data_IF_161217664335
#
_entry.id   IF_161217664335
#
_cell.length_a   1.000
_cell.length_b   1.000
_cell.length_c   1.000
_cell.angle_alpha   90.00
_cell.angle_beta   90.00
_cell.angle_gamma   90.00
#
_symmetry.space_group_name_H-M   'P 1'
#
loop_
_entity.id
_entity.type
_entity.pdbx_description
1 polymer ?
#
# COMPACT_ATOMS: atom_id res chain seq x y z
N UNK A 1 -28.30 -7.89 -2.42
CA UNK A 1 -27.16 -7.52 -3.26
C UNK A 1 -25.95 -7.81 -3.80
N UNK A 2 -25.61 -9.25 -4.47
CA UNK A 2 -24.44 -9.78 -4.65
C UNK A 2 -24.26 -9.43 -5.88
N UNK A 3 -22.71 -9.52 -6.04
CA UNK A 3 -21.91 -9.13 -7.20
C UNK A 3 -21.38 -10.48 -7.82
N UNK A 4 -21.16 -11.58 -7.83
CA UNK A 4 -20.70 -13.04 -8.46
C UNK A 4 -20.88 -13.92 -8.50
N UNK A 5 -21.05 -14.90 -9.29
CA UNK A 5 -21.04 -16.40 -9.81
C UNK A 5 -20.13 -17.10 -10.22
N UNK A 6 -19.09 -16.68 -10.69
CA UNK A 6 -18.04 -17.76 -10.98
C UNK A 6 -16.81 -17.75 -10.41
N UNK A 7 -15.54 -18.79 -10.22
CA UNK A 7 -16.20 -20.01 -9.38
C UNK A 7 -16.15 -21.04 -8.44
N UNK A 8 -17.23 -21.41 -7.84
CA UNK A 8 -17.27 -21.89 -6.71
C UNK A 8 -17.52 -20.68 -5.52
N UNK A 9 -18.74 -20.52 -5.46
CA UNK A 9 -20.08 -19.71 -4.65
C UNK A 9 -20.90 -20.60 -4.16
N UNK A 10 -20.80 -22.12 -3.61
CA UNK A 10 -22.00 -23.36 -3.13
C UNK A 10 -23.33 -22.33 -2.39
N UNK A 11 -22.24 -21.01 -1.87
CA UNK A 11 -23.51 -20.24 -1.05
C UNK A 11 -24.82 -19.80 -1.65
N UNK A 12 -24.89 -19.46 -2.81
CA UNK A 12 -26.19 -18.72 -3.41
C UNK A 12 -27.06 -19.67 -3.85
N UNK A 13 -26.44 -21.16 -3.98
CA UNK A 13 -27.29 -22.03 -4.02
C UNK A 13 -27.75 -22.99 -2.82
N UNK A 14 -26.66 -23.17 -2.00
CA UNK A 14 -27.28 -23.13 -0.24
C UNK A 14 -28.47 -22.04 -0.27
N UNK A 15 -28.31 -21.06 -0.46
CA UNK A 15 -29.41 -19.98 0.26
C UNK A 15 -31.07 -20.56 -0.68
N UNK A 16 -30.61 -20.77 -1.75
CA UNK A 16 -32.01 -21.61 -2.66
C UNK A 16 -32.33 -22.72 -2.16
N UNK A 17 -31.56 -23.57 -1.79
CA UNK A 17 -31.79 -24.85 -1.57
C UNK A 17 -31.60 -25.55 0.03
N UNK A 18 -30.88 -24.82 0.81
CA UNK A 18 -31.14 -25.15 2.06
C UNK A 18 -32.25 -24.51 2.67
N UNK A 19 -33.17 -25.77 3.41
CA UNK A 19 -33.88 -25.41 4.51
C UNK A 19 -34.15 -24.51 5.42
N UNK A 20 -33.58 -23.58 5.80
CA UNK A 20 -33.80 -22.60 6.51
C UNK A 20 -34.89 -22.33 6.37
N UNK A 21 -35.89 -22.43 7.22
CA UNK A 21 -37.16 -21.96 6.98
C UNK A 21 -37.46 -20.47 6.61
N UNK A 22 -37.05 -20.01 5.66
CA UNK A 22 -37.27 -18.85 5.55
C UNK A 22 -38.08 -18.92 4.92
N UNK A 23 -39.49 -18.23 5.91
CA UNK A 23 -41.01 -18.28 5.40
C UNK A 23 -41.23 -17.40 4.02
N UNK A 24 -42.04 -18.08 2.97
CA UNK A 24 -42.65 -17.21 1.62
C UNK A 24 -42.76 -15.73 2.27
N UNK A 25 -41.29 -15.18 2.33
CA UNK A 25 -41.65 -13.59 2.19
C UNK A 25 -40.65 -12.68 1.54
N UNK A 26 -41.01 -11.98 0.97
CA UNK A 26 -39.94 -11.50 -0.55
C UNK A 26 -39.01 -11.33 -0.67
N UNK A 27 -38.00 -11.73 -0.23
CA UNK A 27 -36.86 -11.74 -0.64
C UNK A 27 -36.22 -11.49 -2.39
N UNK A 28 -36.48 -10.66 -2.73
CA UNK A 28 -36.15 -10.58 -4.30
C UNK A 28 -34.31 -10.57 -4.55
N UNK A 29 -33.80 -11.59 -4.46
CA UNK A 29 -32.13 -11.57 -4.58
C UNK A 29 -31.83 -10.81 -6.26
N UNK A 30 -31.35 -9.68 -6.35
CA UNK A 30 -30.87 -9.62 -7.77
C UNK A 30 -29.63 -9.89 -7.93
N UNK A 31 -29.02 -9.96 -9.24
CA UNK A 31 -27.87 -10.08 -9.85
C UNK A 31 -27.56 -9.28 -10.58
N UNK A 32 -26.24 -9.52 -10.76
CA UNK A 32 -25.67 -8.00 -11.58
C UNK A 32 -25.15 -8.90 -12.96
N UNK A 33 -25.15 -8.49 -13.92
CA UNK A 33 -24.18 -9.45 -15.33
C UNK A 33 -22.90 -9.03 -16.22
N UNK A 34 -22.19 -8.08 -15.34
CA UNK A 34 -21.13 -7.97 -15.71
C UNK A 34 -19.95 -7.98 -14.67
N UNK A 35 -18.92 -9.00 -14.88
CA UNK A 35 -17.60 -8.91 -14.27
C UNK A 35 -16.79 -8.03 -15.09
N UNK A 36 -16.04 -6.73 -14.00
CA UNK A 36 -14.93 -6.14 -13.98
C UNK A 36 -15.51 -4.56 -13.93
N UNK A 37 -14.25 -3.65 -13.59
CA UNK A 37 -14.12 -2.57 -13.60
C UNK A 37 -14.52 -0.78 -12.54
N UNK A 38 -14.57 -0.47 -11.89
CA UNK A 38 -15.15 0.41 -11.01
C UNK A 38 -16.50 1.23 -11.76
N UNK A 39 -16.70 1.69 -13.18
CA UNK A 39 -16.99 3.10 -13.41
C UNK A 39 -18.47 2.46 -13.82
N UNK A 40 -18.68 1.15 -14.26
CA UNK A 40 -19.91 0.17 -14.75
C UNK A 40 -20.63 0.03 -13.49
N UNK A 41 -19.91 -0.51 -12.51
CA UNK A 41 -20.11 -1.39 -11.28
C UNK A 41 -21.22 0.01 -10.19
N UNK A 42 -20.87 1.09 -10.81
CA UNK A 42 -20.83 1.95 -9.42
C UNK A 42 -22.22 2.25 -10.43
N UNK A 43 -22.51 2.95 -11.63
CA UNK A 43 -23.76 3.60 -12.02
C UNK A 43 -24.75 1.85 -12.32
N UNK A 44 -24.37 0.91 -12.60
CA UNK A 44 -25.24 -0.51 -11.57
C UNK A 44 -25.61 -0.52 -10.41
N UNK A 45 -24.65 -0.12 -9.62
CA UNK A 45 -25.38 -0.33 -8.33
C UNK A 45 -26.57 1.19 -8.05
N UNK A 46 -26.25 2.47 -8.34
CA UNK A 46 -26.80 3.19 -8.23
C UNK A 46 -28.42 3.56 -9.09
N UNK A 47 -28.70 2.85 -10.23
CA UNK A 47 -29.98 1.95 -10.44
C UNK A 47 -30.51 1.64 -9.83
N UNK A 48 -29.79 -0.06 -9.68
CA UNK A 48 -30.17 -0.69 -8.68
C UNK A 48 -30.82 -0.29 -7.28
N UNK A 49 -29.82 0.31 -6.43
CA UNK A 49 -30.56 1.01 -5.46
C UNK A 49 -31.94 1.68 -5.12
N UNK A 50 -31.37 2.52 -6.53
CA UNK A 50 -32.80 3.62 -6.73
C UNK A 50 -33.87 2.58 -7.15
N UNK A 51 -34.01 1.96 -7.94
CA UNK A 51 -35.28 1.44 -8.62
C UNK A 51 -35.74 0.17 -6.82
N UNK A 52 -35.05 -0.45 -5.92
CA UNK A 52 -35.64 -1.05 -5.05
C UNK A 52 -35.76 -0.05 -3.82
N UNK A 53 -35.56 1.16 -3.38
CA UNK A 53 -35.66 1.98 -2.65
C UNK A 53 -37.25 2.77 -3.82
N UNK A 54 -37.68 2.99 -4.45
CA UNK A 54 -39.01 3.41 -5.10
C UNK A 54 -39.75 2.30 -5.17
N UNK A 55 -39.60 1.13 -4.78
CA UNK A 55 -40.45 0.03 -4.63
C UNK A 55 -41.17 0.35 -3.52
N UNK A 56 -40.40 0.84 -2.68
CA UNK A 56 -41.16 1.51 -1.12
C UNK A 56 -41.96 -0.16 0.05
N UNK A 57 -40.30 -1.18 -0.19
CA UNK A 57 -41.07 -2.51 0.31
C UNK A 57 -39.97 -3.04 1.22
N UNK A 58 -38.93 -2.85 0.86
CA UNK A 58 -37.51 -3.01 2.04
C UNK A 58 -37.13 -1.68 3.01
N UNK A 59 -36.75 -2.22 3.95
CA UNK A 59 -36.27 -1.33 5.19
C UNK A 59 -34.94 -1.08 4.82
N UNK A 60 -34.38 -2.13 4.69
CA UNK A 60 -32.54 -2.60 4.54
C UNK A 60 -32.04 -2.59 3.55
N UNK A 61 -30.72 -2.78 3.00
CA UNK A 61 -30.50 -3.50 1.47
C UNK A 61 -28.46 -4.05 2.17
N UNK A 62 -28.86 -5.57 2.25
CA UNK A 62 -27.40 -5.68 2.49
C UNK A 62 -26.52 -5.81 0.99
N UNK A 63 -25.08 -5.14 0.64
CA UNK A 63 -24.55 -5.44 -0.54
C UNK A 63 -23.30 -6.00 0.20
N UNK A 64 -23.28 -6.91 -1.24
CA UNK A 64 -22.06 -7.95 -1.01
C UNK A 64 -21.20 -7.82 -2.25
N UNK A 65 -20.03 -6.77 -1.61
CA UNK A 65 -18.88 -6.65 -2.65
C UNK A 65 -18.55 -8.22 -3.16
N UNK A 66 -17.43 -8.03 -4.47
CA UNK A 66 -17.08 -9.86 -4.55
C UNK A 66 -15.77 -9.75 -3.83
N UNK A 67 -15.14 -10.59 -3.17
CA UNK A 67 -13.53 -10.78 -2.71
C UNK A 67 -12.96 -9.88 -2.22
N UNK A 68 -12.64 -9.15 -3.79
CA UNK A 68 -11.83 -8.83 -4.21
C UNK A 68 -12.18 -6.94 -4.56
N UNK A 69 -13.09 -6.45 -4.15
CA UNK A 69 -13.82 -5.64 -4.07
C UNK A 69 -13.08 -4.49 -3.08
N UNK A 70 -12.63 -3.20 -3.53
CA UNK A 70 -12.19 -2.65 -2.53
C UNK A 70 -13.86 -1.54 -2.21
N UNK A 71 -13.97 -1.13 -0.67
CA UNK A 71 -14.55 -0.70 0.37
C UNK A 71 -14.74 0.77 0.24
N UNK A 72 -14.15 1.11 -0.42
CA UNK A 72 -14.20 2.84 -0.70
C UNK A 72 -14.77 3.22 -2.03
N UNK A 73 -14.55 2.80 -3.24
CA UNK A 73 -15.21 3.12 -4.28
C UNK A 73 -16.99 2.50 -4.43
N UNK A 74 -17.50 2.02 -3.42
CA UNK A 74 -19.07 1.23 -2.59
C UNK A 74 -19.37 2.54 -2.18
N UNK A 75 -18.44 3.32 -0.66
CA UNK A 75 -18.61 4.13 -0.34
C UNK A 75 -18.93 5.51 -0.76
N UNK A 76 -18.19 5.83 -1.62
CA UNK A 76 -18.24 7.26 -2.95
C UNK A 76 -19.17 6.85 -3.43
N UNK A 77 -19.95 5.80 -3.93
CA UNK A 77 -20.87 5.72 -4.26
C UNK A 77 -22.26 6.77 -4.09
N UNK A 78 -21.96 6.40 -2.56
CA UNK A 78 -23.20 6.75 -2.04
C UNK A 78 -23.00 8.55 -1.39
N UNK A 79 -22.03 9.02 -1.56
CA UNK A 79 -21.41 10.89 -1.20
C UNK A 79 -21.43 11.13 -2.15
N UNK A 80 -20.96 10.89 -3.50
CA UNK A 80 -20.65 11.21 -4.94
C UNK A 80 -21.98 12.08 -5.61
N UNK A 81 -22.01 13.45 -6.05
CA UNK A 81 -23.51 13.70 -6.95
C UNK A 81 -23.16 13.58 -8.21
N UNK A 82 -23.83 13.41 -8.72
CA UNK A 82 -23.76 12.93 -10.35
C UNK A 82 -23.97 14.44 -10.73
N UNK A 83 -24.21 14.45 -12.27
CA UNK A 83 -24.13 15.90 -13.25
C UNK A 83 -25.84 16.82 -12.78
N UNK A 84 -26.88 15.92 -12.11
CA UNK A 84 -28.19 16.72 -11.91
C UNK A 84 -28.09 16.93 -10.51
N UNK A 85 -27.06 16.75 -9.66
CA UNK A 85 -26.92 17.44 -8.47
C UNK A 85 -27.30 15.91 -7.31
N UNK A 86 -28.00 14.94 -8.30
CA UNK A 86 -28.49 13.83 -7.22
C UNK A 86 -27.58 12.65 -7.00
N UNK A 87 -27.27 12.15 -5.65
CA UNK A 87 -26.45 10.91 -4.91
C UNK A 87 -27.46 10.19 -4.24
N UNK A 88 -27.40 8.82 -4.05
CA UNK A 88 -27.52 7.97 -3.37
C UNK A 88 -27.80 8.30 -1.96
N UNK A 89 -27.29 8.98 -1.03
CA UNK A 89 -27.20 9.57 0.03
C UNK A 89 -29.36 10.19 0.21
N UNK A 90 -29.44 10.81 -0.99
CA UNK A 90 -30.77 11.50 -0.89
C UNK A 90 -32.16 10.19 -0.90
N UNK A 91 -31.43 9.01 -0.82
CA UNK A 91 -32.60 8.19 -1.08
C UNK A 91 -32.50 6.81 -0.20
N UNK A 92 -31.33 6.52 0.42
CA UNK A 92 -30.70 5.42 1.29
C UNK A 92 -29.06 6.04 2.12
N UNK A 93 -29.61 5.56 2.91
CA UNK A 93 -27.91 5.89 3.96
C UNK A 93 -27.32 4.37 3.91
N UNK A 94 -25.98 4.87 3.86
CA UNK A 94 -24.93 3.92 4.51
C UNK A 94 -24.91 3.54 5.72
N UNK A 95 -24.91 2.41 6.40
CA UNK A 95 -25.42 2.08 7.73
C UNK A 95 -24.02 1.66 8.65
N UNK A 96 -23.46 0.85 7.91
CA UNK A 96 -22.33 -0.42 8.49
C UNK A 96 -21.62 -0.80 7.00
N UNK A 97 -20.27 -0.79 7.39
CA UNK A 97 -18.91 -1.52 6.15
C UNK A 97 -18.65 -2.80 7.19
N UNK A 98 -19.10 -3.91 6.75
CA UNK A 98 -18.44 -5.13 7.27
C UNK A 98 -17.29 -5.67 6.76
N UNK A 99 -16.43 -5.86 7.32
CA UNK A 99 -15.85 -6.66 6.80
C UNK A 99 -15.21 -8.46 6.98
N UNK A 100 -15.38 -9.40 6.57
CA UNK A 100 -15.10 -10.81 7.15
C UNK A 100 -13.93 -11.54 6.65
N UNK A 101 -13.12 -11.86 7.39
CA UNK A 101 -11.53 -11.86 7.78
C UNK A 101 -11.92 -13.76 8.62
N UNK A 102 -11.05 -14.34 7.31
CA UNK A 102 -11.07 -15.83 7.70
C UNK A 102 -10.18 -15.75 8.63
N UNK A 103 -10.11 -16.24 9.94
CA UNK A 103 -9.42 -16.38 10.79
C UNK A 103 -8.24 -17.86 10.88
N UNK A 104 -8.62 -18.67 10.03
CA UNK A 104 -7.52 -19.78 9.75
C UNK A 104 -6.83 -19.15 8.51
N UNK A 105 -6.83 -18.38 7.74
CA UNK A 105 -6.31 -18.36 6.32
C UNK A 105 -5.49 -16.79 6.59
N UNK A 106 -6.37 -15.80 7.56
CA UNK A 106 -5.53 -14.09 7.62
C UNK A 106 -4.38 -13.92 7.97
N UNK A 107 -3.61 -14.72 8.76
CA UNK A 107 -2.07 -14.33 9.08
C UNK A 107 -1.35 -15.34 8.01
N UNK A 108 -1.83 -16.42 7.18
CA UNK A 108 -0.90 -16.73 6.17
C UNK A 108 -1.07 -15.56 4.99
N UNK A 109 -1.99 -15.09 4.67
CA UNK A 109 -2.53 -14.50 3.35
C UNK A 109 -1.97 -13.11 3.39
N UNK A 110 -1.73 -12.33 4.79
CA UNK A 110 -1.45 -10.91 5.28
C UNK A 110 0.48 -11.69 5.31
N UNK A 111 0.72 -12.55 5.71
CA UNK A 111 2.56 -12.54 5.57
C UNK A 111 2.22 -13.30 3.98
N UNK A 112 1.47 -13.73 2.90
CA UNK A 112 2.12 -13.80 1.63
C UNK A 112 2.55 -12.98 0.69
N UNK A 113 3.19 -13.22 0.00
CA UNK A 113 3.96 -12.93 -1.16
C UNK A 113 3.17 -12.92 -2.59
N UNK A 114 2.01 -13.33 -2.56
CA UNK A 114 1.10 -13.86 -3.44
C UNK A 114 0.31 -12.44 -4.08
N UNK A 115 0.09 -12.52 -5.50
CA UNK A 115 -0.62 -11.83 -5.62
C UNK A 115 -2.17 -11.74 -6.54
N UNK A 116 -2.86 -11.21 -6.49
CA UNK A 116 -4.18 -11.26 -7.15
C UNK A 116 -4.41 -12.41 -8.43
N UNK A 117 -3.33 -12.20 -9.25
CA UNK A 117 -3.31 -12.77 -10.06
C UNK A 117 -2.98 -14.06 -10.35
N UNK A 118 -2.07 -14.69 -9.02
CA UNK A 118 -1.58 -16.04 -8.84
C UNK A 118 -2.54 -16.86 -7.71
N UNK A 119 -3.67 -16.09 -7.68
CA UNK A 119 -4.52 -16.74 -7.15
C UNK A 119 -5.99 -16.75 -8.05
N UNK A 120 -5.59 -16.04 -9.38
CA UNK A 120 -6.88 -16.44 -10.00
C UNK A 120 -8.04 -15.40 -9.60
N UNK A 121 -7.08 -14.39 -8.55
CA UNK A 121 -8.04 -13.29 -8.23
C UNK A 121 -8.20 -12.05 -8.75
N UNK A 122 -7.77 -11.69 -9.42
CA UNK A 122 -7.50 -10.57 -10.11
C UNK A 122 -8.70 -9.50 -10.93
N UNK A 123 -9.09 -8.73 -10.47
CA UNK A 123 -10.41 -7.81 -11.11
C UNK A 123 -10.04 -7.36 -12.64
N UNK A 124 -9.08 -7.63 -13.11
CA UNK A 124 -8.72 -7.31 -14.37
C UNK A 124 -7.36 -7.86 -14.86
N UNK A 125 -6.84 -7.46 -16.52
CA UNK A 125 -5.66 -7.66 -16.24
C UNK A 125 -4.26 -6.80 -16.43
N UNK A 126 -4.92 -5.47 -15.91
CA UNK A 126 -3.93 -4.74 -15.46
C UNK A 126 -4.09 -4.33 -14.06
N UNK A 127 -4.81 -5.91 -13.16
CA UNK A 127 -4.83 -5.28 -11.79
C UNK A 127 -3.12 -6.48 -11.18
N UNK A 128 -2.70 -5.89 -11.04
CA UNK A 128 -0.92 -5.97 -10.10
C UNK A 128 -0.66 -6.17 -8.50
N UNK A 129 -1.72 -6.00 -7.95
CA UNK A 129 -1.99 -5.86 -6.34
C UNK A 129 -1.65 -6.95 -5.62
N UNK A 130 -1.20 -6.61 -4.62
CA UNK A 130 -1.18 -7.76 -3.63
C UNK A 130 -1.46 -8.36 -2.85
N UNK A 131 -2.16 -9.28 -2.81
CA UNK A 131 -3.27 -10.05 -1.60
C UNK A 131 -3.46 -9.41 -0.40
N UNK A 132 -2.13 -9.05 0.26
CA UNK A 132 -1.58 -7.94 1.22
C UNK A 132 -2.56 -7.20 1.26
N UNK A 133 -2.26 -5.84 0.19
CA UNK A 133 -2.34 -4.79 0.02
C UNK A 133 -4.44 -4.42 -0.04
N UNK A 134 -4.36 -5.73 -0.70
CA UNK A 134 -6.35 -5.31 -0.58
C UNK A 134 -6.89 -6.06 0.92
N UNK A 135 -6.08 -6.86 1.38
CA UNK A 135 -6.67 -7.32 2.90
C UNK A 135 -6.60 -5.89 4.20
N UNK A 136 -5.30 -5.15 3.70
CA UNK A 136 -5.28 -4.31 4.52
C UNK A 136 -6.01 -3.24 4.31
N UNK A 137 -6.76 -2.74 3.03
CA UNK A 137 -7.60 -2.13 2.42
C UNK A 137 -8.59 -2.44 3.05
N UNK A 138 -9.47 -3.22 2.46
CA UNK A 138 -10.50 -4.25 3.22
C UNK A 138 -10.52 -3.87 5.07
N UNK A 139 -9.92 -4.15 5.73
CA UNK A 139 -9.23 -4.15 7.54
C UNK A 139 -9.97 -2.65 7.85
N UNK A 140 -9.14 -1.61 6.73
CA UNK A 140 -8.83 -0.41 7.44
C UNK A 140 -9.91 0.75 7.32
N UNK A 141 -10.71 -0.04 6.28
CA UNK A 141 -12.19 1.15 5.89
C UNK A 141 -13.27 0.38 7.02
N UNK A 142 -13.34 -0.93 7.60
CA UNK A 142 -14.21 -1.60 8.22
C UNK A 142 -14.72 -1.31 9.36
N UNK A 143 -16.44 -0.70 9.61
CA UNK A 143 -17.10 -0.34 11.18
C UNK A 143 -17.07 -1.79 12.07
N UNK A 144 -17.08 -2.73 11.24
CA UNK A 144 -17.25 -4.17 11.83
C UNK A 144 -16.49 -5.12 10.97
N UNK A 145 -15.40 -5.76 12.18
CA UNK A 145 -14.62 -7.04 11.11
C UNK A 145 -15.01 -8.12 11.59
N UNK A 146 -15.96 -9.31 11.22
CA UNK A 146 -15.98 -10.60 11.81
C UNK A 146 -15.24 -11.46 11.52
N UNK A 147 -14.45 -11.89 12.69
CA UNK A 147 -13.47 -13.02 12.43
C UNK A 147 -13.95 -14.42 12.23
N UNK A 148 -13.82 -15.10 11.19
CA UNK A 148 -14.94 -15.96 10.87
C UNK A 148 -13.77 -17.59 11.36
N UNK A 149 -14.72 -18.57 11.79
CA UNK A 149 -13.87 -19.94 11.08
C UNK A 149 -12.95 -19.88 12.59
N UNK A 150 -12.91 -19.31 13.91
CA UNK A 150 -12.28 -19.02 15.15
C UNK A 150 -12.28 -20.73 15.65
N UNK A 151 -13.53 -21.29 15.07
CA UNK A 151 -13.04 -22.93 16.07
C UNK A 151 -11.97 -23.87 14.54
N UNK A 152 -11.52 -23.18 14.12
CA UNK A 152 -10.38 -23.78 13.47
C UNK A 152 -8.89 -23.28 13.61
N UNK A 153 -8.65 -22.59 14.49
CA UNK A 153 -7.22 -22.01 15.40
C UNK A 153 -7.26 -22.04 16.27
N UNK A 154 -6.39 -21.68 16.83
CA UNK A 154 -6.02 -22.08 18.61
C UNK A 154 -6.04 -20.82 18.85
N UNK A 155 -5.87 -20.43 20.02
CA UNK A 155 -5.76 -19.79 21.20
C UNK A 155 -4.85 -18.43 20.75
N UNK A 156 -3.47 -19.08 20.93
CA UNK A 156 -2.65 -18.06 20.12
C UNK A 156 -2.30 -17.50 18.45
N UNK A 157 -2.61 -18.37 17.72
CA UNK A 157 -2.89 -17.68 16.17
C UNK A 157 -4.20 -16.70 16.25
N UNK A 158 -5.00 -17.07 16.77
CA UNK A 158 -6.37 -16.79 17.35
C UNK A 158 -6.22 -14.58 17.60
N UNK A 159 -5.24 -14.38 19.16
CA UNK A 159 -4.60 -13.17 19.67
C UNK A 159 -3.46 -12.49 18.80
N UNK A 160 -3.16 -13.55 17.68
CA UNK A 160 -2.10 -13.11 16.61
C UNK A 160 -2.79 -11.97 15.94
N UNK A 161 -3.87 -13.07 14.90
CA UNK A 161 -4.91 -12.29 14.34
C UNK A 161 -5.90 -10.83 14.43
N UNK A 162 -6.12 -11.25 16.19
CA UNK A 162 -6.88 -9.82 16.29
C UNK A 162 -5.72 -8.92 17.08
N UNK A 163 -4.56 -8.88 17.32
CA UNK A 163 -3.75 -7.94 17.59
C UNK A 163 -3.38 -7.17 15.65
N UNK A 164 -3.30 -8.07 14.76
CA UNK A 164 -3.06 -7.84 13.69
C UNK A 164 -4.35 -6.97 13.22
N UNK A 165 -5.55 -6.99 13.17
CA UNK A 165 -6.92 -6.52 13.31
C UNK A 165 -6.88 -5.23 13.83
N UNK A 166 -6.51 -5.25 14.97
CA UNK A 166 -6.52 -4.01 15.95
C UNK A 166 -5.46 -3.19 15.20
N UNK A 167 -4.25 -3.50 15.02
CA UNK A 167 -3.24 -2.73 14.30
C UNK A 167 -3.64 -2.01 13.51
N UNK A 168 -4.27 -2.89 12.33
CA UNK A 168 -4.76 -2.27 11.01
C UNK A 168 -5.93 -1.33 11.07
N UNK A 169 -6.84 -1.27 12.37
CA UNK A 169 -8.12 -0.56 12.65
C UNK A 169 -8.64 -0.89 14.15
N UNK A 170 -8.78 -0.05 15.16
CA UNK A 170 -8.92 -0.08 16.31
C UNK A 170 -10.28 0.25 16.49
N UNK A 171 -10.96 1.28 15.79
CA UNK A 171 -12.45 1.69 15.75
C UNK A 171 -13.24 0.43 15.27
N UNK A 172 -12.78 -0.15 14.25
CA UNK A 172 -14.12 -1.20 14.03
C UNK A 172 -14.20 -2.54 15.11
N UNK A 173 -15.53 -3.00 15.19
CA UNK A 173 -15.74 -3.82 16.24
C UNK A 173 -15.60 -5.00 15.84
N UNK A 174 -14.75 -5.77 16.90
CA UNK A 174 -14.59 -7.24 16.09
C UNK A 174 -15.35 -7.89 17.01
N UNK A 175 -15.98 -8.74 15.54
CA UNK A 175 -16.79 -10.02 16.11
C UNK A 175 -16.07 -11.40 15.99
N UNK A 176 -16.20 -12.00 16.93
CA UNK A 176 -15.79 -13.52 16.56
C UNK A 176 -17.09 -14.53 16.34
N UNK A 177 -16.62 -15.25 15.27
CA UNK A 177 -17.89 -16.12 14.90
C UNK A 177 -17.34 -17.79 14.37
N UNK A 178 -17.82 -18.45 14.37
CA UNK A 178 -17.84 -19.91 14.48
C UNK A 178 -19.07 -20.37 13.66
N UNK A 179 -19.09 -20.92 12.07
CA UNK A 179 -19.47 -21.66 11.24
C UNK A 179 -21.09 -20.29 10.61
N UNK A 180 -20.57 -19.50 10.80
CA UNK A 180 -21.30 -17.96 10.69
C UNK A 180 -22.32 -17.43 11.67
N UNK A 181 -22.21 -17.64 12.87
CA UNK A 181 -23.37 -17.56 13.75
C UNK A 181 -22.10 -16.15 14.20
N UNK A 182 -23.42 -15.06 13.93
CA UNK A 182 -22.90 -13.40 14.30
C UNK A 182 -24.02 -12.92 14.87
N UNK A 183 -24.19 -11.83 15.80
CA UNK A 183 -25.17 -11.42 16.28
C UNK A 183 -25.77 -10.29 15.00
N UNK A 184 -27.08 -10.59 14.43
CA UNK A 184 -27.54 -9.58 13.51
C UNK A 184 -26.97 -7.93 13.48
N UNK A 185 -27.94 -7.72 14.74
CA UNK A 185 -28.03 -6.38 15.16
C UNK A 185 -26.96 -5.51 15.57
N UNK A 186 -25.47 -6.55 15.80
CA UNK A 186 -23.95 -5.77 15.82
C UNK A 186 -23.79 -5.35 14.08
N UNK A 187 -24.23 -5.76 12.89
CA UNK A 187 -24.37 -5.86 11.57
C UNK A 187 -25.04 -5.40 10.87
N UNK A 188 -26.69 -5.11 11.46
CA UNK A 188 -27.25 -4.40 10.84
C UNK A 188 -27.89 -3.10 11.74
N UNK A 189 -28.59 -2.00 10.74
CA UNK A 189 -29.07 -0.55 11.28
C UNK A 189 -28.41 -0.09 12.30
N UNK A 190 -26.95 -0.17 12.52
CA UNK A 190 -26.07 0.23 13.41
C UNK A 190 -25.63 1.63 13.72
N UNK A 191 -25.38 2.29 12.23
CA UNK A 191 -25.49 3.56 11.93
C UNK A 191 -24.11 4.07 12.42
N UNK A 192 -22.99 3.18 12.42
CA UNK A 192 -21.79 3.12 13.04
C UNK A 192 -20.66 3.45 11.37
N UNK A 193 -21.48 3.76 10.11
CA UNK A 193 -20.69 4.39 9.22
C UNK A 193 -20.86 5.82 9.06
N UNK A 194 -19.56 6.77 9.41
CA UNK A 194 -19.44 7.96 9.83
C UNK A 194 -19.01 8.22 8.11
N UNK A 195 -19.44 8.95 7.34
CA UNK A 195 -19.07 9.92 6.11
C UNK A 195 -18.02 11.00 6.34
N UNK A 196 -17.66 11.59 7.64
CA UNK A 196 -16.73 12.47 7.82
C UNK A 196 -15.16 12.10 7.83
N UNK A 197 -15.35 11.35 8.62
CA UNK A 197 -14.79 10.05 8.92
C UNK A 197 -14.01 9.41 7.54
N UNK A 198 -14.73 8.57 6.72
CA UNK A 198 -14.26 8.46 5.76
C UNK A 198 -13.83 9.59 4.87
N UNK A 199 -14.30 10.58 4.83
CA UNK A 199 -13.61 11.70 3.77
C UNK A 199 -12.30 11.73 4.45
N UNK A 200 -12.37 11.89 5.46
CA UNK A 200 -10.33 12.35 5.84
C UNK A 200 -9.43 11.20 5.72
N UNK A 201 -9.92 9.99 5.50
CA UNK A 201 -9.20 8.72 4.77
C UNK A 201 -8.83 9.00 3.40
N UNK A 202 -7.54 9.81 3.31
CA UNK A 202 -6.91 9.65 2.20
C UNK A 202 -6.75 9.30 1.06
N UNK A 203 -7.67 8.11 0.79
CA UNK A 203 -8.08 7.44 -0.07
C UNK A 203 -9.42 8.13 -1.23
N UNK A 204 -9.83 8.90 0.03
CA UNK A 204 -11.30 9.27 -0.31
C UNK A 204 -11.03 10.71 -1.14
N UNK A 205 -10.41 11.70 -0.87
CA UNK A 205 -10.65 13.00 -1.53
C UNK A 205 -9.37 12.25 -3.67
N UNK A 206 -8.97 11.12 -2.94
CA UNK A 206 -8.17 10.81 -4.34
C UNK A 206 -9.46 9.72 -4.86
N UNK A 207 -10.06 9.18 -4.58
CA UNK A 207 -11.32 8.14 -5.07
C UNK A 207 -12.30 9.68 -5.99
N UNK A 208 -12.44 10.56 -5.36
CA UNK A 208 -12.66 11.78 -5.92
C UNK A 208 -12.49 12.14 -6.94
N UNK A 209 -10.85 12.31 -7.27
CA UNK A 209 -9.85 12.70 -8.01
C UNK A 209 -9.51 11.78 -9.04
N UNK A 210 -9.71 10.73 -8.77
CA UNK A 210 -9.31 9.32 -10.00
C UNK A 210 -7.79 9.20 -9.32
N UNK A 211 -7.24 9.15 -8.09
CA UNK A 211 -5.99 8.74 -7.87
C UNK A 211 -5.58 8.73 -6.33
N UNK A 212 -5.63 7.27 -5.88
CA UNK A 212 -5.00 6.64 -4.41
C UNK A 212 -3.92 6.78 -3.50
N UNK A 213 -3.81 6.74 -2.02
CA UNK A 213 -2.70 7.21 -1.22
C UNK A 213 -3.11 7.25 0.22
N UNK A 214 -3.13 6.40 1.37
CA UNK A 214 -3.10 7.29 2.53
C UNK A 214 -2.35 6.76 3.80
N UNK A 215 -2.69 7.25 5.16
CA UNK A 215 -1.51 7.75 6.00
C UNK A 215 -2.09 7.83 7.74
N UNK A 216 -1.84 7.38 9.23
CA UNK A 216 -2.53 7.34 10.01
C UNK A 216 -1.42 7.25 11.46
N UNK A 217 -2.08 7.71 12.45
CA UNK A 217 -1.18 7.77 14.01
C UNK A 217 -2.06 8.00 14.88
N UNK A 218 -2.03 6.38 15.75
CA UNK A 218 -2.73 7.25 17.09
C UNK A 218 -2.89 5.39 18.40
N UNK A 219 -1.66 4.60 17.82
CA UNK A 219 -1.90 3.05 18.22
C UNK A 219 -0.68 2.87 19.15
N UNK A 220 0.09 3.25 19.28
CA UNK A 220 1.62 2.53 19.29
C UNK A 220 2.12 1.65 18.16
N UNK A 221 1.61 2.15 17.16
CA UNK A 221 2.22 1.83 15.93
C UNK A 221 2.12 3.34 15.80
N UNK A 222 3.93 3.36 15.81
CA UNK A 222 4.43 4.71 15.21
C UNK A 222 4.94 4.28 14.06
N UNK A 223 5.18 5.55 13.48
CA UNK A 223 5.61 5.56 11.85
C UNK A 223 6.65 6.78 12.15
N UNK A 224 7.72 6.75 11.34
CA UNK A 224 8.66 7.38 11.23
C UNK A 224 9.66 7.44 9.84
N UNK A 225 9.66 8.85 9.67
CA UNK A 225 10.87 8.76 8.37
C UNK A 225 11.98 8.64 8.52
N UNK A 226 12.80 7.98 7.94
CA UNK A 226 14.47 7.43 7.72
C UNK A 226 14.47 7.88 6.91
N UNK A 227 15.72 9.07 6.89
CA UNK A 227 16.37 10.16 6.23
C UNK A 227 18.18 10.04 6.25
N UNK A 228 18.86 9.63 5.23
CA UNK A 228 20.45 9.89 5.44
C UNK A 228 20.76 10.17 3.63
N UNK A 229 21.19 11.04 4.04
CA UNK A 229 22.47 11.54 2.30
C UNK A 229 23.39 10.53 2.25
N UNK A 230 23.65 9.27 3.34
CA UNK A 230 25.20 8.74 2.97
C UNK A 230 24.31 7.20 2.16
N UNK A 231 25.03 6.73 1.33
CA UNK A 231 24.80 5.12 0.73
C UNK A 231 24.73 4.37 1.54
N UNK A 232 23.44 3.07 1.16
CA UNK A 232 23.69 2.12 1.85
C UNK A 232 24.74 1.15 1.66
N UNK A 233 25.59 0.21 2.57
CA UNK A 233 26.24 -0.99 1.89
C UNK A 233 25.33 -1.89 1.26
N UNK A 234 25.53 -2.74 0.23
CA UNK A 234 24.69 -3.59 -0.60
C UNK A 234 24.58 -4.85 0.59
N UNK A 235 26.04 -5.46 0.89
CA UNK A 235 25.79 -6.49 1.71
C UNK A 235 24.66 -6.34 3.42
N UNK A 236 25.24 -4.90 3.64
CA UNK A 236 24.62 -4.57 4.96
C UNK A 236 23.10 -4.69 4.80
N UNK A 237 22.76 -3.61 3.82
CA UNK A 237 21.45 -3.74 3.87
C UNK A 237 20.89 -4.86 3.45
N UNK A 238 21.04 -5.51 2.22
CA UNK A 238 20.60 -6.95 2.30
C UNK A 238 20.46 -7.80 3.39
N UNK A 239 21.10 -7.88 4.40
CA UNK A 239 21.09 -8.60 5.31
C UNK A 239 20.15 -8.40 6.38
N UNK A 240 19.98 -6.65 6.64
CA UNK A 240 19.07 -6.25 7.71
C UNK A 240 17.66 -6.18 6.79
N UNK A 241 17.76 -6.24 5.94
CA UNK A 241 16.29 -6.74 4.96
C UNK A 241 15.71 -8.17 5.22
N UNK A 242 16.65 -9.02 5.14
CA UNK A 242 16.44 -10.09 5.56
C UNK A 242 16.20 -10.85 6.84
N UNK A 243 16.86 -10.46 7.45
CA UNK A 243 17.16 -10.54 9.00
C UNK A 243 15.80 -10.14 9.57
N UNK A 244 14.87 -9.10 9.06
CA UNK A 244 13.78 -8.34 9.53
C UNK A 244 13.92 -7.06 10.73
N UNK A 245 13.77 -6.17 10.92
CA UNK A 245 13.91 -5.61 12.01
C UNK A 245 12.31 -5.94 13.12
N UNK A 246 13.04 -5.87 14.70
CA UNK A 246 12.01 -6.06 15.73
C UNK A 246 11.16 -4.96 15.34
N UNK A 247 9.88 -5.78 15.69
CA UNK A 247 8.32 -4.56 15.60
C UNK A 247 8.22 -3.64 14.28
N UNK A 248 9.11 -3.73 13.49
CA UNK A 248 8.54 -3.11 11.99
C UNK A 248 7.77 -4.02 11.28
N UNK A 249 6.72 -3.62 11.25
CA UNK A 249 5.46 -4.31 10.42
C UNK A 249 5.50 -3.52 8.67
N UNK A 250 5.88 -2.31 8.15
CA UNK A 250 6.02 -1.74 7.23
C UNK A 250 7.23 -0.76 6.80
N UNK A 251 7.86 -1.01 5.77
CA UNK A 251 8.64 0.09 5.22
C UNK A 251 8.11 0.45 4.02
N UNK A 252 8.28 1.62 3.67
CA UNK A 252 7.95 1.89 2.25
C UNK A 252 8.79 3.22 2.20
N UNK A 253 9.60 3.13 0.67
CA UNK A 253 10.15 4.33 0.02
C UNK A 253 11.37 3.96 -0.67
N UNK A 254 12.25 5.18 -1.03
CA UNK A 254 13.44 5.43 -2.09
C UNK A 254 14.49 5.08 -1.31
N UNK A 255 15.49 4.05 -1.56
CA UNK A 255 16.93 4.08 -1.38
C UNK A 255 17.89 3.97 -2.20
N UNK A 256 19.12 4.56 -1.61
CA UNK A 256 20.15 4.97 -2.63
C UNK A 256 21.44 3.68 -2.38
N UNK A 257 21.86 2.95 -2.94
CA UNK A 257 22.74 1.79 -2.92
C UNK A 257 24.23 2.37 -3.58
N UNK A 258 25.41 1.84 -2.91
CA UNK A 258 26.68 2.65 -2.90
C UNK A 258 27.55 2.30 -4.22
N UNK A 259 26.64 1.02 -4.47
CA UNK A 259 27.11 0.62 -6.10
C UNK A 259 26.38 0.85 -7.02
N UNK A 260 25.39 1.28 -6.62
CA UNK A 260 24.09 1.46 -7.79
C UNK A 260 23.91 3.38 -7.31
N UNK A 261 24.70 3.77 -8.38
CA UNK A 261 24.94 6.17 -8.25
C UNK A 261 23.98 5.91 -9.00
N UNK A 262 23.30 5.40 -10.49
CA UNK A 262 22.75 6.03 -11.34
C UNK A 262 21.22 5.41 -10.94
N UNK A 263 20.85 4.47 -9.86
CA UNK A 263 19.43 3.98 -9.99
C UNK A 263 18.83 4.47 -8.46
N UNK A 264 17.30 4.80 -8.51
CA UNK A 264 16.79 4.79 -7.16
C UNK A 264 16.03 3.29 -7.06
N UNK A 265 16.64 2.68 -6.03
CA UNK A 265 15.74 1.48 -5.31
C UNK A 265 14.60 2.09 -4.76
N UNK A 266 13.94 1.24 -4.25
CA UNK A 266 12.63 1.43 -4.11
C UNK A 266 12.21 0.14 -3.20
N UNK A 267 11.92 0.22 -1.52
CA UNK A 267 11.65 -0.73 -1.11
C UNK A 267 10.12 -0.74 -0.63
N UNK A 268 9.36 -1.87 -0.59
CA UNK A 268 8.15 -2.15 -0.19
C UNK A 268 8.52 -3.25 1.14
N UNK A 269 8.07 -3.15 2.10
CA UNK A 269 8.07 -4.36 3.45
C UNK A 269 7.05 -4.06 3.77
N UNK A 270 6.06 -5.17 3.70
CA UNK A 270 4.78 -5.69 4.60
C UNK A 270 4.87 -7.14 5.70
N UNK A 271 4.88 -7.06 6.76
CA UNK A 271 5.37 -8.18 7.62
C UNK A 271 6.59 -8.74 6.95
N UNK A 272 6.63 -10.00 7.26
CA UNK A 272 8.49 -10.67 6.69
C UNK A 272 8.32 -10.17 5.61
N UNK A 273 7.58 -10.38 4.44
CA UNK A 273 7.80 -10.40 3.10
C UNK A 273 8.61 -8.53 2.79
N UNK A 274 9.96 -8.75 1.85
CA UNK A 274 10.65 -7.67 1.67
C UNK A 274 10.74 -7.66 -0.23
N UNK A 275 10.20 -6.70 -0.71
CA UNK A 275 10.53 -6.67 -1.75
C UNK A 275 11.35 -5.23 -2.06
N UNK A 276 12.11 -5.72 -2.77
CA UNK A 276 13.11 -4.16 -3.68
C UNK A 276 13.02 -4.36 -4.97
N UNK A 277 12.92 -2.84 -5.76
CA UNK A 277 13.13 -3.26 -7.19
C UNK A 277 13.52 -1.81 -7.76
N UNK A 278 13.74 -1.46 -8.88
CA UNK A 278 14.16 -0.05 -9.53
C UNK A 278 12.89 0.90 -9.77
N UNK A 279 13.12 1.93 -9.30
CA UNK A 279 11.78 2.90 -8.73
C UNK A 279 12.40 3.82 -10.37
N UNK A 280 13.30 3.66 -10.77
CA UNK A 280 14.09 4.78 -11.53
C UNK A 280 15.73 5.29 -11.66
N UNK A 281 15.41 6.35 -12.24
CA UNK A 281 16.89 7.08 -11.79
C UNK A 281 16.90 7.81 -11.09
N UNK A 282 18.15 8.26 -10.65
CA UNK A 282 18.37 10.06 -9.84
C UNK A 282 18.38 10.48 -10.80
N UNK A 283 17.79 11.98 -10.65
CA UNK A 283 18.17 12.98 -11.71
C UNK A 283 19.06 13.58 -11.76
N UNK A 284 20.35 13.59 -10.78
CA UNK A 284 21.54 13.54 -10.59
C UNK A 284 22.47 12.52 -11.79
N UNK A 285 21.64 11.54 -12.20
CA UNK A 285 22.36 10.57 -12.57
C UNK A 285 22.17 10.65 -14.44
N UNK A 286 21.35 11.82 -14.86
CA UNK A 286 20.89 11.72 -16.20
C UNK A 286 21.55 12.10 -17.37
N UNK A 287 22.61 12.38 -17.04
CA UNK A 287 23.35 12.72 -18.46
C UNK A 287 24.17 11.21 -18.73
N UNK A 288 24.24 10.42 -17.66
CA UNK A 288 24.83 8.85 -17.71
C UNK A 288 23.99 8.32 -18.21
N UNK A 289 22.36 8.50 -17.81
CA UNK A 289 21.54 7.80 -18.06
C UNK A 289 21.02 7.71 -20.08
N UNK A 290 21.06 9.00 -19.83
CA UNK A 290 21.14 9.89 -21.55
C UNK A 290 22.09 9.19 -22.35
N UNK A 291 23.41 8.80 -22.03
CA UNK A 291 24.54 8.18 -22.67
C UNK A 291 24.37 6.95 -22.54
N UNK A 292 22.92 5.99 -21.88
CA UNK A 292 23.59 4.60 -21.72
C UNK A 292 24.06 3.91 -21.05
N UNK A 293 25.10 4.90 -19.69
CA UNK A 293 25.70 4.43 -19.19
C UNK A 293 25.97 3.99 -17.60
N UNK A 294 24.08 3.56 -17.55
CA UNK A 294 23.81 3.04 -16.13
C UNK A 294 24.83 1.41 -16.25
N UNK A 295 24.63 1.73 -14.74
CA UNK A 295 25.92 0.28 -14.40
C UNK A 295 27.11 0.06 -14.88
N UNK A 296 27.87 1.00 -15.40
CA UNK A 296 29.51 1.16 -15.96
C UNK A 296 30.30 1.89 -15.14
N UNK A 297 31.34 1.44 -14.61
CA UNK A 297 32.31 3.10 -14.62
C UNK A 297 32.49 3.84 -15.09
N UNK A 298 32.37 5.13 -15.04
CA UNK A 298 32.76 6.51 -15.46
C UNK A 298 34.48 6.07 -15.95
N UNK A 299 34.79 6.39 -17.35
CA UNK A 299 35.73 6.04 -18.16
C UNK A 299 37.04 7.13 -17.90
N UNK A 300 37.05 7.81 -16.67
CA UNK A 300 38.06 8.90 -16.90
C UNK A 300 38.08 9.63 -15.14
N UNK A 301 39.04 9.24 -14.49
CA UNK A 301 39.40 9.74 -12.90
C UNK A 301 39.62 11.60 -13.46
N UNK A 302 38.95 12.22 -13.26
CA UNK A 302 39.19 13.52 -13.47
C UNK A 302 40.15 13.92 -13.36
N UNK A 303 41.03 15.18 -13.10
CA UNK A 303 42.42 15.74 -13.30
C UNK A 303 43.04 15.71 -11.49
N UNK A 304 44.10 14.77 -11.36
CA UNK A 304 44.91 14.62 -9.75
C UNK A 304 45.02 16.52 -9.59
N UNK A 305 44.16 16.92 -8.50
CA UNK A 305 43.98 17.60 -7.56
C UNK A 305 44.81 17.51 -6.83
N UNK A 306 45.53 18.95 -5.79
CA UNK A 306 46.06 18.57 -4.74
C UNK A 306 44.95 17.50 -3.34
N UNK A 307 45.37 17.00 -2.69
CA UNK A 307 44.65 16.04 -1.89
C UNK A 307 43.79 16.78 -0.23
N UNK A 308 43.42 17.95 -1.06
CA UNK A 308 41.60 18.24 -0.63
C UNK A 308 40.42 17.54 -0.18
N UNK A 309 40.05 17.50 1.11
CA UNK A 309 38.42 17.45 0.92
C UNK A 309 37.82 17.70 -0.20
N UNK A 310 38.01 19.16 -0.67
CA UNK A 310 37.27 20.12 -1.29
C UNK A 310 38.17 19.63 -3.14
N UNK A 311 39.23 19.17 -3.11
CA UNK A 311 39.74 18.43 -4.88
C UNK A 311 39.35 17.32 -5.13
N UNK A 312 39.14 16.49 -3.95
CA UNK A 312 38.68 15.15 -4.26
C UNK A 312 36.89 15.18 -4.37
N UNK A 313 36.04 15.79 -3.66
CA UNK A 313 34.78 16.27 -3.93
C UNK A 313 34.25 16.75 -4.81
N UNK A 314 35.39 17.71 -5.73
CA UNK A 314 34.82 18.25 -7.41
C UNK A 314 35.04 16.89 -8.36
N UNK A 315 35.98 16.26 -7.81
CA UNK A 315 36.56 14.99 -8.96
C UNK A 315 35.54 14.28 -9.19
N UNK A 316 35.12 13.78 -8.30
CA UNK A 316 33.85 12.69 -7.77
C UNK A 316 32.13 13.22 -8.71
N UNK A 317 32.12 14.25 -8.46
CA UNK A 317 30.84 14.98 -8.52
C UNK A 317 30.82 15.06 -10.04
N UNK A 318 31.49 15.17 -10.81
CA UNK A 318 31.66 15.25 -11.98
C UNK A 318 31.03 14.26 -13.08
N UNK A 319 31.81 13.20 -12.52
CA UNK A 319 32.05 11.62 -13.64
C UNK A 319 30.42 11.11 -13.07
N UNK A 320 29.56 11.10 -11.71
CA UNK A 320 28.27 10.66 -11.56
C UNK A 320 26.96 11.44 -11.48
N UNK A 321 27.16 12.79 -11.13
CA UNK A 321 26.55 13.85 -10.78
C UNK A 321 26.16 14.91 -12.09
N UNK A 322 25.38 15.10 -12.79
CA UNK A 322 25.15 16.08 -13.41
C UNK A 322 25.09 17.70 -12.34
N UNK A 323 25.17 18.60 -12.85
CA UNK A 323 24.92 19.32 -11.69
C UNK A 323 23.78 20.11 -11.66
N UNK A 324 23.39 20.52 -11.05
CA UNK A 324 21.53 21.33 -10.57
C UNK A 324 21.40 21.87 -11.62
N UNK A 325 20.14 21.87 -12.74
CA UNK A 325 19.34 22.36 -14.10
C UNK A 325 19.51 23.42 -13.82
N UNK A 326 19.29 24.73 -14.68
CA UNK A 326 18.94 25.97 -14.82
C UNK A 326 17.08 25.95 -14.70
N UNK A 327 16.75 27.33 -14.25
CA UNK A 327 15.42 27.41 -14.10
C UNK A 327 14.17 27.32 -15.51
N UNK A 328 15.60 26.79 -17.00
CA UNK A 328 14.72 26.30 -17.79
C UNK A 328 14.32 24.73 -18.17
N UNK A 329 14.79 23.75 -17.40
CA UNK A 329 14.44 22.64 -17.22
C UNK A 329 13.47 22.11 -16.24
N UNK A 330 12.90 23.55 -15.70
CA UNK A 330 11.39 23.11 -15.23
C UNK A 330 10.38 24.26 -15.35
N UNK A 331 9.12 23.30 -15.41
CA UNK A 331 7.48 23.69 -15.65
C UNK A 331 7.59 25.19 -15.23
N UNK A 332 7.64 25.43 -13.84
CA UNK A 332 7.87 26.97 -13.00
C UNK A 332 9.04 26.94 -11.82
N UNK A 333 9.12 27.66 -11.22
CA UNK A 333 9.88 28.43 -10.24
C UNK A 333 9.64 27.78 -8.85
N UNK A 334 8.86 26.63 -8.82
CA UNK A 334 8.44 26.13 -7.65
C UNK A 334 8.70 25.00 -7.56
N UNK A 335 9.15 23.99 -8.69
CA UNK A 335 9.73 22.92 -8.86
C UNK A 335 11.30 23.27 -9.12
N UNK A 336 11.85 24.18 -9.49
CA UNK A 336 13.23 24.17 -9.29
C UNK A 336 13.32 24.61 -8.00
N UNK A 337 12.76 25.37 -6.69
CA UNK A 337 12.93 25.59 -5.78
C UNK A 337 12.53 24.50 -4.67
N UNK A 338 11.50 23.61 -5.53
CA UNK A 338 12.04 22.32 -4.64
C UNK A 338 13.19 21.67 -4.85
N UNK A 339 13.25 21.22 -6.15
CA UNK A 339 14.54 20.79 -6.28
C UNK A 339 16.11 20.98 -5.71
N UNK A 340 16.28 22.50 -5.90
CA UNK A 340 16.87 22.75 -4.84
C UNK A 340 17.32 23.09 -3.59
N UNK A 341 16.36 22.89 -2.49
CA UNK A 341 16.38 22.37 -1.52
C UNK A 341 16.89 20.99 -1.24
N UNK A 342 16.63 20.12 -2.07
CA UNK A 342 16.85 18.63 -2.15
C UNK A 342 18.23 18.41 -2.48
N UNK A 343 18.18 19.14 -3.23
CA UNK A 343 19.88 18.88 -3.86
C UNK A 343 21.05 19.32 -3.25
N UNK A 344 21.75 17.96 -2.93
CA UNK A 344 23.15 18.26 -2.16
C UNK A 344 24.40 18.01 -3.27
N UNK A 345 25.51 19.41 -2.56
CA UNK A 345 26.56 19.68 -3.96
C UNK A 345 27.06 18.57 -4.28
N UNK A 346 27.68 17.27 -3.45
CA UNK A 346 28.25 16.32 -4.68
C UNK A 346 27.30 15.10 -4.77
N UNK A 347 26.21 14.94 -4.60
CA UNK A 347 25.54 13.70 -4.60
C UNK A 347 23.95 14.14 -5.25
N UNK A 348 23.67 15.18 -5.69
CA UNK A 348 22.45 15.90 -6.35
C UNK A 348 21.11 15.09 -4.95
N UNK A 349 20.47 14.83 -6.02
CA UNK A 349 18.99 13.99 -5.33
C UNK A 349 19.54 12.89 -4.79
N UNK A 350 20.55 12.51 -4.80
CA UNK A 350 20.72 11.19 -4.12
C UNK A 350 19.87 10.78 -2.32
N UNK A 351 19.47 10.17 -1.96
CA UNK A 351 19.17 10.16 -0.20
C UNK A 351 18.09 8.19 -0.03
N UNK A 352 18.23 8.45 1.06
CA UNK A 352 17.06 7.69 1.54
C UNK A 352 16.01 8.08 1.94
N UNK A 353 14.90 7.51 1.67
CA UNK A 353 13.66 7.96 2.15
C UNK A 353 12.99 7.00 2.53
N UNK A 354 12.58 6.42 3.66
CA UNK A 354 12.11 5.57 3.92
C UNK A 354 11.00 5.63 5.12
N UNK A 355 9.45 5.16 4.93
CA UNK A 355 8.61 5.21 5.20
C UNK A 355 8.33 3.92 6.97
N UNK A 356 8.78 4.44 7.65
CA UNK A 356 8.85 2.96 8.53
C UNK A 356 7.64 3.25 9.73
N UNK A 357 6.56 1.85 9.62
CA UNK A 357 5.44 1.50 10.31
C UNK A 357 5.97 0.30 11.22
N UNK A 358 5.74 0.64 12.72
CA UNK A 358 6.28 -0.57 13.47
C UNK A 358 4.83 -0.69 14.70
N UNK A 359 4.63 -1.44 15.13
CA UNK A 359 3.75 -1.71 16.40
C UNK A 359 4.60 -2.10 17.77
N UNK A 360 4.72 -1.50 18.38
CA UNK A 360 5.90 -1.98 19.74
C UNK A 360 7.39 -1.82 19.49
N UNK A 361 7.56 -1.22 18.33
CA UNK A 361 8.63 -0.76 17.88
C UNK A 361 9.42 0.42 19.02
N UNK A 362 11.03 -0.23 18.89
CA UNK A 362 11.74 1.16 19.43
C UNK A 362 12.09 1.71 18.08
N UNK A 363 11.90 3.25 17.91
CA UNK A 363 12.06 3.66 16.73
C UNK A 363 13.80 3.59 16.59
N UNK A 364 14.50 3.85 18.03
CA UNK A 364 15.76 4.16 18.07
C UNK A 364 17.01 3.36 17.65
N UNK A 365 16.46 1.68 18.03
CA UNK A 365 16.79 0.52 17.76
C UNK A 365 16.69 0.47 16.49
N UNK A 366 15.68 0.43 15.55
CA UNK A 366 15.54 0.24 14.19
C UNK A 366 15.94 1.81 13.59
N UNK A 367 16.42 3.13 13.77
CA UNK A 367 17.19 3.71 13.34
C UNK A 367 18.94 3.46 13.22
N UNK A 368 18.98 3.18 14.60
CA UNK A 368 20.44 2.61 13.97
C UNK A 368 20.58 1.57 13.81
N UNK A 369 19.87 0.86 13.57
CA UNK A 369 20.03 -0.82 12.73
C UNK A 369 19.97 -0.23 10.77
N UNK A 370 19.13 0.48 10.84
CA UNK A 370 19.44 1.34 9.50
C UNK A 370 20.54 2.21 9.02
N UNK A 371 21.85 3.11 10.67
CA UNK A 371 22.60 3.39 10.03
C UNK A 371 23.59 2.46 10.25
N UNK A 372 23.39 1.31 10.71
CA UNK A 372 24.57 0.32 10.96
C UNK A 372 24.94 -0.13 8.79
N UNK A 373 24.01 0.02 8.51
CA UNK A 373 23.68 -0.38 7.40
C UNK A 373 24.41 0.54 6.05
N UNK A 374 24.69 2.14 6.34
CA UNK A 374 25.29 3.24 6.12
C UNK A 374 26.86 2.89 5.51
N UNK A 375 27.60 3.32 4.67
CA UNK A 375 28.75 3.69 4.44
C UNK A 375 29.79 4.15 5.91
N UNK A 376 30.75 3.53 6.37
CA UNK A 376 31.57 4.31 7.34
C UNK A 376 32.21 5.06 6.75
N UNK A 377 33.03 5.40 7.25
CA UNK A 377 33.46 7.11 7.11
C UNK A 377 34.52 6.51 6.26
N UNK A 378 35.33 5.27 6.33
CA UNK A 378 36.93 4.55 5.67
C UNK A 378 36.07 4.21 4.20
N UNK A 379 34.79 3.91 4.41
CA UNK A 379 34.43 3.17 2.91
C UNK A 379 33.74 4.23 2.08
N UNK A 380 33.61 5.25 2.54
CA UNK A 380 32.65 6.77 1.93
C UNK A 380 33.61 7.68 1.75
N UNK A 381 35.65 7.42 1.93
CA UNK A 381 36.52 8.29 1.81
C UNK A 381 36.55 7.46 0.19
N UNK A 382 36.86 5.89 0.56
CA UNK A 382 36.95 5.63 -0.90
C UNK A 382 36.46 5.68 -2.34
N UNK A 383 35.25 6.46 -2.30
CA UNK A 383 34.51 6.45 -2.86
C UNK A 383 33.76 5.93 -4.42
N UNK A 384 33.42 6.58 -5.21
CA UNK A 384 32.15 5.48 -6.01
C UNK A 384 32.94 5.00 -6.77
N UNK A 385 33.83 5.09 -7.52
CA UNK A 385 34.56 3.62 -8.23
C UNK A 385 35.42 2.64 -7.22
N UNK A 386 35.12 2.95 -6.00
CA UNK A 386 35.39 1.56 -5.00
C UNK A 386 34.56 1.38 -4.63
N UNK A 387 33.24 1.79 -4.16
CA UNK A 387 31.67 1.55 -3.83
C UNK A 387 31.35 0.40 -5.37
N UNK A 388 31.31 0.67 -6.41
CA UNK A 388 30.82 -0.04 -7.24
C UNK A 388 31.32 -1.44 -7.30
N UNK A 389 32.29 -1.69 -6.58
CA UNK A 389 33.03 -3.22 -6.74
C UNK A 389 32.51 -3.67 -5.41
N UNK A 390 32.12 -3.15 -4.65
CA UNK A 390 31.05 -3.91 -3.35
C UNK A 390 30.10 -4.76 -3.62
N UNK A 391 29.71 -5.76 -2.68
CA UNK A 391 28.87 -7.17 -3.64
C UNK A 391 27.86 -6.80 -4.05
N UNK A 392 27.07 -7.62 -5.31
CA UNK A 392 25.69 -6.99 -5.78
C UNK A 392 24.96 -8.23 -4.88
N UNK A 393 24.43 -7.35 -3.90
CA UNK A 393 23.29 -8.42 -2.94
C UNK A 393 22.35 -7.86 -3.54
N UNK A 394 21.63 -7.27 -4.17
CA UNK A 394 20.06 -6.94 -4.70
C UNK A 394 19.86 -7.68 -6.37
N UNK A 395 18.96 -8.23 -6.78
CA UNK A 395 18.60 -8.56 -8.24
C UNK A 395 18.96 -7.30 -8.86
N UNK A 396 19.37 -7.87 -10.13
CA UNK A 396 19.82 -7.04 -11.73
C UNK A 396 18.68 -6.00 -12.01
N UNK A 397 18.82 -4.94 -11.99
CA UNK A 397 17.69 -4.10 -12.06
C UNK A 397 17.85 -3.90 -13.88
N UNK A 398 16.52 -3.59 -14.38
CA UNK A 398 16.39 -3.50 -15.54
C UNK A 398 15.81 -1.90 -15.75
N UNK A 399 15.85 -1.54 -17.32
CA UNK A 399 15.33 -0.23 -17.70
C UNK A 399 14.00 -0.80 -17.98
#
# INVERSE_FOLDING_TARGET
IVNDMSEVNIDAQLVREGGAELRRTEETLVEFSNGCICCTLRDDLLQEVRRLADAGRYDYLLIESTGIGEPMPVAATFAVRDEQGFSLSDIARLDTMVTVVDGSAFLADFGSTLRLAERGQQAGPDDDRGVVDLLCEQVEFADVIVVSKVDQVDDEVLQDTLAVLRGLNRDAKLLLSSFGDVPLAELLDTGRFDYERAQRAPGWVKELRGEHTPETEEYGIASFVYRSRRPFHPARFARALQSGMPGVIRSKGWFWLANRMDWVGELNTVGAATRTQAAGFWYAARDRVRAGLEDTAPLLPPTPLPYSDLGWARQQADCWSAPLPGLEAFPDAAAHSAMQRLWHPLWGDRRQELVVIGVHMDERAVRAELDACLLNEQELRAGPLLWHQLPQAFPVWKR
#
